data_IF_285870673561
#
_entry.id   IF_285870673561
#
_cell.length_a   1.000
_cell.length_b   1.000
_cell.length_c   1.000
_cell.angle_alpha   90.00
_cell.angle_beta   90.00
_cell.angle_gamma   90.00
#
_symmetry.space_group_name_H-M   'P 1'
#
loop_
_entity.id
_entity.type
_entity.pdbx_description
1 polymer ?
#
# COMPACT_ATOMS: atom_id res chain seq x y z
N UNK A 1 -102.77 -44.65 -86.91
CA UNK A 1 -101.99 -44.23 -87.36
C UNK A 1 -101.32 -42.86 -86.80
N UNK A 2 -101.88 -42.33 -86.84
CA UNK A 2 -102.21 -40.81 -86.82
C UNK A 2 -101.90 -40.52 -85.34
N UNK A 3 -103.02 -40.78 -84.44
CA UNK A 3 -102.41 -40.46 -83.21
C UNK A 3 -101.86 -41.21 -82.77
N UNK A 4 -100.45 -42.17 -83.05
CA UNK A 4 -99.29 -42.90 -82.29
C UNK A 4 -98.14 -42.21 -83.00
N UNK A 5 -98.58 -41.45 -84.04
CA UNK A 5 -97.41 -40.63 -84.75
C UNK A 5 -97.57 -39.30 -83.54
N UNK A 6 -98.15 -38.45 -83.64
CA UNK A 6 -98.62 -37.21 -82.50
C UNK A 6 -98.25 -37.73 -81.08
N UNK A 7 -98.24 -39.03 -80.36
CA UNK A 7 -97.72 -39.60 -79.37
C UNK A 7 -96.27 -39.67 -79.49
N UNK A 8 -95.99 -40.35 -80.46
CA UNK A 8 -93.93 -40.38 -80.51
C UNK A 8 -93.79 -39.10 -80.78
N UNK A 9 -94.10 -38.45 -81.44
CA UNK A 9 -93.63 -36.86 -81.53
C UNK A 9 -93.63 -36.01 -80.28
N UNK A 10 -94.14 -36.23 -79.47
CA UNK A 10 -94.95 -35.65 -78.14
C UNK A 10 -93.74 -35.84 -76.82
N UNK A 11 -93.29 -37.18 -77.02
CA UNK A 11 -92.44 -38.18 -76.05
C UNK A 11 -91.31 -37.86 -76.74
N UNK A 12 -90.72 -37.80 -77.86
CA UNK A 12 -89.50 -37.05 -78.76
C UNK A 12 -89.18 -35.69 -78.04
N UNK A 13 -90.06 -35.01 -78.36
CA UNK A 13 -89.74 -33.67 -78.15
C UNK A 13 -89.94 -33.36 -76.17
N UNK A 14 -90.48 -34.26 -75.44
CA UNK A 14 -89.99 -34.43 -73.98
C UNK A 14 -88.79 -35.29 -73.54
N UNK A 15 -88.05 -36.01 -74.40
CA UNK A 15 -86.92 -36.62 -74.46
C UNK A 15 -85.38 -35.77 -74.72
N UNK A 16 -86.20 -34.95 -75.45
CA UNK A 16 -85.03 -33.48 -76.13
C UNK A 16 -85.14 -32.36 -75.13
N UNK A 17 -86.35 -32.19 -74.70
CA UNK A 17 -85.85 -31.13 -73.41
C UNK A 17 -85.26 -32.09 -72.29
N UNK A 18 -85.86 -32.75 -72.11
CA UNK A 18 -85.33 -33.64 -70.83
C UNK A 18 -83.85 -33.44 -70.80
N UNK A 19 -82.78 -34.18 -72.20
CA UNK A 19 -81.53 -34.16 -72.74
C UNK A 19 -80.81 -32.76 -72.37
N UNK A 20 -81.71 -32.24 -73.08
CA UNK A 20 -81.40 -30.49 -73.20
C UNK A 20 -80.72 -30.16 -71.43
N UNK A 21 -81.71 -30.23 -70.80
CA UNK A 21 -81.69 -29.28 -69.56
C UNK A 21 -80.24 -30.56 -69.09
N UNK A 22 -80.50 -31.64 -69.23
CA UNK A 22 -79.40 -32.75 -68.39
C UNK A 22 -78.35 -32.20 -69.26
N UNK A 23 -78.09 -32.17 -70.33
CA UNK A 23 -76.76 -31.19 -70.79
C UNK A 23 -76.39 -29.81 -70.53
N UNK A 24 -76.83 -29.31 -70.15
CA UNK A 24 -76.70 -27.88 -69.71
C UNK A 24 -76.10 -28.03 -67.95
N UNK A 25 -77.06 -28.98 -67.09
CA UNK A 25 -76.85 -29.57 -66.10
C UNK A 25 -75.60 -29.91 -65.65
N UNK A 26 -75.00 -31.01 -66.76
CA UNK A 26 -73.30 -31.26 -67.12
C UNK A 26 -72.79 -30.57 -67.29
N UNK A 27 -72.53 -29.58 -67.93
CA UNK A 27 -72.33 -28.27 -68.30
C UNK A 27 -72.00 -27.65 -67.19
N UNK A 28 -72.93 -27.25 -65.74
CA UNK A 28 -72.36 -26.51 -64.82
C UNK A 28 -71.37 -27.40 -63.84
N UNK A 29 -72.12 -28.42 -64.05
CA UNK A 29 -71.23 -29.52 -62.71
C UNK A 29 -69.63 -29.34 -63.29
N UNK A 30 -69.23 -29.66 -64.96
CA UNK A 30 -68.27 -30.21 -64.88
C UNK A 30 -67.10 -28.38 -65.21
N UNK A 31 -67.99 -27.17 -65.00
CA UNK A 31 -67.64 -26.03 -64.86
C UNK A 31 -67.54 -25.92 -62.87
N UNK A 32 -67.82 -26.53 -62.11
CA UNK A 32 -67.54 -26.42 -60.67
C UNK A 32 -66.78 -27.45 -60.22
N UNK A 33 -66.25 -28.48 -61.35
CA UNK A 33 -65.51 -29.53 -60.79
C UNK A 33 -63.59 -29.33 -61.19
N UNK A 34 -63.86 -28.04 -62.48
CA UNK A 34 -62.61 -27.45 -62.59
C UNK A 34 -62.29 -26.13 -61.37
N UNK A 35 -63.45 -25.63 -61.08
CA UNK A 35 -63.47 -24.49 -60.36
C UNK A 35 -62.75 -25.29 -58.79
N UNK A 36 -63.24 -26.27 -58.19
CA UNK A 36 -62.70 -27.07 -57.20
C UNK A 36 -61.58 -27.51 -57.18
N UNK A 37 -61.32 -28.29 -58.42
CA UNK A 37 -59.68 -28.83 -58.96
C UNK A 37 -59.23 -27.98 -59.05
N UNK A 38 -58.83 -26.30 -59.21
CA UNK A 38 -58.28 -25.81 -58.94
C UNK A 38 -57.77 -24.77 -57.78
N UNK A 39 -59.06 -24.48 -56.82
CA UNK A 39 -58.78 -24.33 -55.20
C UNK A 39 -58.03 -25.23 -54.76
N UNK A 40 -58.15 -26.72 -55.13
CA UNK A 40 -57.49 -27.73 -54.04
C UNK A 40 -55.85 -27.25 -54.80
N UNK A 41 -55.56 -27.25 -55.77
CA UNK A 41 -54.30 -26.99 -56.45
C UNK A 41 -53.58 -26.00 -55.54
N UNK A 42 -54.25 -24.90 -55.51
CA UNK A 42 -53.62 -23.86 -54.55
C UNK A 42 -53.64 -23.75 -53.39
N UNK A 43 -54.49 -24.81 -52.72
CA UNK A 43 -54.63 -25.25 -51.21
C UNK A 43 -53.14 -26.29 -50.84
N UNK A 44 -52.89 -26.96 -51.77
CA UNK A 44 -52.34 -28.04 -51.82
C UNK A 44 -50.96 -27.52 -51.84
N UNK A 45 -50.34 -26.27 -52.61
CA UNK A 45 -49.59 -25.34 -53.11
C UNK A 45 -49.35 -24.61 -51.33
N UNK A 46 -50.16 -24.13 -50.86
CA UNK A 46 -49.84 -23.52 -49.89
C UNK A 46 -49.98 -24.34 -48.80
N UNK A 47 -49.86 -24.97 -48.19
CA UNK A 47 -50.15 -26.08 -47.43
C UNK A 47 -48.76 -26.69 -47.44
N UNK A 48 -47.78 -27.07 -48.71
CA UNK A 48 -46.99 -27.39 -49.00
C UNK A 48 -45.78 -26.17 -48.44
N UNK A 49 -45.70 -25.22 -48.93
CA UNK A 49 -45.04 -24.24 -48.34
C UNK A 49 -45.02 -24.00 -46.44
N UNK A 50 -46.37 -24.07 -45.83
CA UNK A 50 -46.32 -23.98 -44.39
C UNK A 50 -45.84 -24.63 -44.01
N UNK A 51 -45.83 -26.21 -44.57
CA UNK A 51 -45.25 -27.22 -44.13
C UNK A 51 -43.29 -27.25 -44.09
N UNK A 52 -43.05 -26.39 -45.09
CA UNK A 52 -41.39 -26.35 -45.16
C UNK A 52 -41.02 -25.35 -44.06
N UNK A 53 -41.87 -24.25 -44.05
CA UNK A 53 -41.91 -23.11 -43.26
C UNK A 53 -41.74 -23.47 -41.79
N UNK A 54 -43.10 -24.61 -41.53
CA UNK A 54 -42.79 -24.95 -39.83
C UNK A 54 -41.63 -25.99 -39.64
N UNK A 55 -41.12 -26.33 -40.62
CA UNK A 55 -40.12 -27.29 -40.76
C UNK A 55 -38.24 -26.76 -39.84
N UNK A 56 -38.46 -25.15 -40.84
CA UNK A 56 -37.93 -24.55 -40.65
C UNK A 56 -38.03 -23.33 -38.86
N UNK A 57 -38.70 -23.29 -38.58
CA UNK A 57 -39.04 -23.04 -37.36
C UNK A 57 -39.16 -23.62 -36.78
N UNK A 58 -38.75 -25.57 -36.47
CA UNK A 58 -38.64 -25.92 -35.83
C UNK A 58 -37.53 -25.97 -35.52
N UNK A 59 -36.01 -26.32 -36.60
CA UNK A 59 -34.67 -26.41 -36.56
C UNK A 59 -34.77 -25.29 -35.87
N UNK A 60 -34.77 -24.06 -36.33
CA UNK A 60 -34.36 -22.64 -35.70
C UNK A 60 -34.50 -22.71 -34.13
N UNK A 61 -35.94 -23.54 -33.78
CA UNK A 61 -36.16 -23.21 -32.49
C UNK A 61 -35.40 -24.40 -31.66
N UNK A 62 -34.84 -25.45 -32.28
CA UNK A 62 -34.00 -26.02 -31.26
C UNK A 62 -32.53 -25.82 -31.31
N UNK A 63 -32.46 -25.16 -32.54
CA UNK A 63 -30.90 -24.61 -32.34
C UNK A 63 -30.40 -23.39 -31.29
N UNK A 64 -31.97 -22.62 -31.16
CA UNK A 64 -31.65 -20.96 -30.35
C UNK A 64 -32.40 -22.00 -28.57
N UNK A 65 -33.00 -22.90 -28.94
CA UNK A 65 -33.03 -23.30 -27.21
C UNK A 65 -31.75 -24.43 -26.77
N UNK A 66 -30.65 -24.70 -27.63
CA UNK A 66 -29.12 -25.31 -27.72
C UNK A 66 -28.56 -24.27 -27.01
N UNK A 67 -28.05 -23.04 -27.95
CA UNK A 67 -27.40 -21.83 -27.68
C UNK A 67 -27.92 -21.35 -26.09
N UNK A 68 -29.46 -20.69 -25.94
CA UNK A 68 -29.84 -20.67 -24.89
C UNK A 68 -28.97 -21.85 -23.36
N UNK A 69 -29.35 -23.13 -23.70
CA UNK A 69 -28.72 -24.01 -22.44
C UNK A 69 -26.98 -23.97 -22.56
N UNK A 70 -26.13 -23.27 -23.26
CA UNK A 70 -24.76 -23.16 -23.40
C UNK A 70 -24.34 -22.13 -22.77
N UNK A 71 -25.70 -21.04 -22.67
CA UNK A 71 -25.09 -19.16 -22.73
C UNK A 71 -25.71 -19.27 -21.16
N UNK A 72 -26.42 -19.98 -20.76
CA UNK A 72 -27.26 -20.17 -18.76
C UNK A 72 -26.10 -20.83 -18.41
N UNK A 73 -24.90 -22.56 -18.92
CA UNK A 73 -24.10 -22.61 -18.48
C UNK A 73 -22.96 -21.91 -17.92
N UNK A 74 -22.62 -21.14 -19.35
CA UNK A 74 -21.55 -20.46 -19.21
C UNK A 74 -21.64 -19.15 -17.85
N UNK A 75 -22.67 -18.63 -17.97
CA UNK A 75 -23.20 -17.97 -16.86
C UNK A 75 -23.15 -18.00 -16.01
N UNK A 76 -23.52 -19.45 -15.57
CA UNK A 76 -23.40 -20.34 -14.36
C UNK A 76 -21.75 -20.49 -13.80
N UNK A 77 -21.06 -20.66 -14.76
CA UNK A 77 -19.02 -20.76 -14.29
C UNK A 77 -19.04 -19.71 -13.66
N UNK A 78 -19.21 -18.16 -14.76
CA UNK A 78 -18.96 -17.01 -14.67
C UNK A 78 -19.03 -16.81 -13.24
N UNK A 79 -20.38 -16.60 -13.07
CA UNK A 79 -20.39 -15.82 -11.59
C UNK A 79 -19.77 -17.00 -10.05
N UNK A 80 -19.65 -18.40 -10.27
CA UNK A 80 -19.35 -19.16 -9.85
C UNK A 80 -17.76 -18.69 -9.42
N UNK A 81 -16.80 -18.45 -10.41
CA UNK A 81 -15.61 -18.17 -10.44
C UNK A 81 -15.60 -16.40 -9.95
N UNK A 82 -16.35 -15.65 -10.48
CA UNK A 82 -16.18 -14.43 -9.84
C UNK A 82 -16.24 -14.33 -8.46
N UNK A 83 -17.26 -15.44 -7.23
CA UNK A 83 -17.50 -15.46 -5.98
C UNK A 83 -16.49 -16.37 -5.72
N UNK A 84 -15.93 -17.12 -6.67
CA UNK A 84 -14.77 -17.39 -5.54
C UNK A 84 -13.36 -16.98 -6.01
N UNK A 85 -13.35 -15.83 -6.76
CA UNK A 85 -12.40 -14.71 -6.75
C UNK A 85 -12.39 -13.69 -6.03
N UNK A 86 -13.55 -13.37 -5.75
CA UNK A 86 -14.03 -12.16 -4.74
C UNK A 86 -13.45 -12.64 -3.41
N UNK A 87 -13.81 -13.94 -2.57
CA UNK A 87 -13.40 -14.81 -1.62
C UNK A 87 -12.16 -14.74 -1.19
N UNK A 88 -10.80 -15.49 -2.65
CA UNK A 88 -9.55 -15.04 -2.61
C UNK A 88 -9.29 -13.74 -2.06
N UNK A 89 -9.85 -12.77 -3.00
CA UNK A 89 -9.64 -11.68 -2.71
C UNK A 89 -9.48 -11.07 -1.24
N UNK A 90 -10.54 -10.95 -0.57
CA UNK A 90 -10.92 -10.59 0.63
C UNK A 90 -10.02 -11.34 1.67
N UNK A 91 -9.36 -12.70 1.54
CA UNK A 91 -8.99 -13.31 2.36
C UNK A 91 -7.51 -12.86 1.92
N UNK A 92 -7.32 -12.39 1.22
CA UNK A 92 -5.76 -11.49 0.89
C UNK A 92 -5.10 -10.26 1.53
N UNK A 93 -6.94 -9.95 1.44
CA UNK A 93 -6.86 -8.29 1.76
C UNK A 93 -6.78 -8.45 3.58
N UNK A 94 -7.65 -9.55 4.33
CA UNK A 94 -7.05 -10.08 6.00
C UNK A 94 -6.07 -9.95 6.03
N UNK A 95 -5.00 -11.18 5.22
CA UNK A 95 -3.47 -11.25 5.50
C UNK A 95 -2.24 -10.18 5.35
N UNK A 96 -3.05 -9.23 4.18
CA UNK A 96 -2.51 -8.56 4.23
C UNK A 96 -2.76 -7.01 5.44
N UNK A 97 -3.40 -6.81 5.68
CA UNK A 97 -3.80 -6.24 6.81
C UNK A 97 -2.64 -6.76 8.27
N UNK A 98 -3.23 -8.06 8.53
CA UNK A 98 -2.60 -8.69 9.63
C UNK A 98 -1.02 -8.39 9.53
N UNK A 99 -0.48 -8.47 8.35
CA UNK A 99 1.44 -8.23 8.20
C UNK A 99 1.14 -6.85 8.10
N UNK A 100 0.78 -5.78 7.92
CA UNK A 100 0.52 -4.80 8.23
C UNK A 100 0.66 -3.75 9.51
N UNK A 101 0.04 -4.70 10.30
CA UNK A 101 -0.47 -4.57 11.66
C UNK A 101 0.84 -4.44 12.43
N UNK A 102 1.19 -6.06 11.88
CA UNK A 102 2.82 -6.99 12.49
C UNK A 102 3.85 -6.27 12.31
N UNK A 103 3.48 -5.48 10.86
CA UNK A 103 5.47 -5.06 10.65
C UNK A 103 5.02 -3.54 11.44
N UNK A 104 3.83 -2.70 11.48
CA UNK A 104 3.78 -1.13 12.46
C UNK A 104 4.50 -1.65 13.91
N UNK A 105 3.46 -2.51 14.25
CA UNK A 105 4.03 -2.79 16.09
C UNK A 105 5.78 -3.22 15.54
N UNK A 106 6.36 -3.71 15.19
CA UNK A 106 7.80 -4.39 15.30
C UNK A 106 8.56 -2.76 14.67
N UNK A 107 8.12 -2.17 13.95
CA UNK A 107 8.74 -0.67 13.76
C UNK A 107 8.41 0.19 14.80
N UNK A 108 7.58 0.03 15.81
CA UNK A 108 7.63 0.79 16.69
C UNK A 108 8.15 0.94 17.70
N UNK A 109 8.38 -0.65 17.93
CA UNK A 109 9.41 -1.57 19.04
C UNK A 109 10.65 -0.84 18.88
N UNK A 110 11.13 -1.56 17.64
CA UNK A 110 12.90 -0.74 17.11
C UNK A 110 12.90 0.92 17.53
N UNK A 111 11.80 1.54 17.32
CA UNK A 111 11.98 2.72 17.71
C UNK A 111 12.18 3.31 19.03
N UNK A 112 11.98 2.33 19.97
CA UNK A 112 11.43 2.26 21.49
C UNK A 112 13.11 2.04 21.70
N UNK A 113 13.35 0.60 21.44
CA UNK A 113 14.47 0.31 21.66
C UNK A 113 15.97 0.89 21.63
N UNK A 114 15.54 1.54 20.41
CA UNK A 114 17.00 3.07 19.69
C UNK A 114 16.92 3.83 20.71
N UNK A 115 15.77 4.31 21.29
CA UNK A 115 15.75 5.71 21.67
C UNK A 115 16.43 4.77 23.09
N UNK A 116 15.33 3.96 23.77
CA UNK A 116 16.20 3.96 24.89
C UNK A 116 17.82 3.21 25.00
N UNK A 117 18.22 2.52 24.18
CA UNK A 117 19.66 2.50 23.36
C UNK A 117 20.34 3.68 23.55
N UNK A 118 19.73 4.73 22.72
CA UNK A 118 20.71 5.71 22.90
C UNK A 118 20.94 7.14 23.76
N UNK A 119 19.62 7.12 24.61
CA UNK A 119 19.25 7.15 26.24
C UNK A 119 20.56 6.97 27.12
N UNK A 120 20.33 5.36 26.94
CA UNK A 120 21.14 4.97 28.05
C UNK A 120 22.93 5.13 28.05
N UNK A 121 23.14 5.10 26.50
CA UNK A 121 24.34 5.53 26.02
C UNK A 121 24.82 6.69 26.87
N UNK A 122 23.97 7.67 26.88
CA UNK A 122 23.74 9.34 26.82
C UNK A 122 24.36 9.03 28.49
N UNK A 123 23.45 8.54 28.92
CA UNK A 123 23.31 8.75 30.61
C UNK A 123 24.70 7.82 31.24
N UNK A 124 25.26 6.86 30.51
CA UNK A 124 26.28 6.15 30.87
C UNK A 124 28.10 6.94 30.50
N UNK A 125 27.52 7.55 29.41
CA UNK A 125 28.79 8.44 29.40
C UNK A 125 28.29 9.66 29.97
N UNK A 126 27.06 10.18 30.54
CA UNK A 126 27.09 11.35 31.37
C UNK A 126 27.64 10.99 32.90
N UNK A 127 27.89 10.28 33.48
CA UNK A 127 27.94 9.15 34.63
C UNK A 127 29.65 8.90 34.57
N UNK A 128 29.97 8.32 33.81
CA UNK A 128 31.71 8.26 33.04
C UNK A 128 32.09 9.79 33.64
N UNK A 129 31.30 10.94 32.83
CA UNK A 129 32.30 12.39 32.86
C UNK A 129 31.88 12.69 34.26
N UNK A 130 30.68 12.08 34.75
CA UNK A 130 30.97 13.18 36.31
C UNK A 130 31.75 12.31 37.87
N UNK A 131 32.08 11.03 37.17
CA UNK A 131 32.76 10.04 37.78
C UNK A 131 33.99 10.28 37.87
N UNK A 132 34.82 10.42 36.62
CA UNK A 132 36.53 11.24 36.36
C UNK A 132 36.44 12.43 36.60
N UNK A 133 35.48 13.75 36.94
CA UNK A 133 35.65 14.84 37.42
C UNK A 133 36.01 14.61 38.38
N UNK A 134 34.97 14.05 39.35
CA UNK A 134 34.73 13.86 40.95
C UNK A 134 36.29 13.62 41.21
N UNK A 135 36.62 12.09 40.71
CA UNK A 135 38.11 11.80 40.87
C UNK A 135 39.04 12.69 40.78
N UNK A 136 39.01 13.60 39.43
CA UNK A 136 40.05 14.41 39.11
C UNK A 136 40.60 15.40 40.49
N UNK A 137 39.27 15.96 40.79
CA UNK A 137 39.35 17.07 41.73
C UNK A 137 39.45 16.26 43.20
N UNK A 138 39.32 15.25 43.31
CA UNK A 138 39.86 14.39 44.82
C UNK A 138 41.08 14.18 44.95
N UNK A 139 41.86 13.97 43.79
CA UNK A 139 43.55 13.75 43.50
C UNK A 139 44.14 14.94 43.53
N UNK A 140 43.65 15.88 42.69
CA UNK A 140 43.96 17.54 42.79
C UNK A 140 43.84 17.93 44.28
N UNK A 141 42.92 18.12 44.96
CA UNK A 141 42.97 18.44 46.57
C UNK A 141 43.86 17.16 47.22
N UNK A 142 44.26 16.16 46.96
CA UNK A 142 45.01 15.09 48.03
C UNK A 142 46.36 16.14 47.89
N UNK A 143 46.66 16.49 46.31
CA UNK A 143 48.02 16.69 45.87
C UNK A 143 48.24 18.05 46.82
N UNK A 144 47.82 18.75 46.71
CA UNK A 144 47.64 19.94 46.91
C UNK A 144 47.66 20.18 48.04
N UNK A 145 46.94 19.25 49.27
CA UNK A 145 46.74 19.90 50.35
C UNK A 145 48.45 18.53 51.08
N UNK A 146 49.59 18.30 50.26
CA UNK A 146 50.53 17.53 50.78
C UNK A 146 51.65 18.31 51.64
N UNK A 147 51.88 18.07 52.56
CA UNK A 147 52.76 19.06 53.29
C UNK A 147 53.89 19.46 52.61
N UNK A 148 54.42 18.97 51.56
CA UNK A 148 56.05 19.14 51.08
C UNK A 148 55.25 20.66 49.77
N UNK A 149 54.10 20.44 49.69
CA UNK A 149 53.63 21.50 48.22
C UNK A 149 52.91 22.22 48.78
N UNK A 150 51.96 22.45 49.94
CA UNK A 150 50.90 23.42 50.63
C UNK A 150 50.29 24.22 49.77
N UNK A 151 49.78 24.10 48.57
CA UNK A 151 48.82 24.62 47.64
C UNK A 151 47.66 24.67 48.03
N UNK A 152 47.37 25.56 47.44
CA UNK A 152 45.51 26.24 48.10
C UNK A 152 44.84 25.83 46.67
N UNK A 153 43.51 24.85 46.92
CA UNK A 153 42.62 24.76 45.95
C UNK A 153 41.48 25.22 45.91
N UNK A 154 41.11 25.92 44.74
CA UNK A 154 39.92 26.58 44.97
C UNK A 154 38.47 25.54 43.98
N UNK A 155 37.94 25.15 44.32
CA UNK A 155 37.08 24.43 43.19
C UNK A 155 35.70 25.41 43.65
N UNK A 156 34.73 24.89 42.68
CA UNK A 156 33.41 25.77 42.20
C UNK A 156 32.58 26.46 43.09
N UNK A 157 33.26 25.90 43.87
CA UNK A 157 32.20 26.61 45.46
C UNK A 157 32.97 28.04 46.04
N UNK A 158 34.32 28.01 45.69
CA UNK A 158 35.16 28.38 46.55
C UNK A 158 36.26 30.05 45.62
N UNK A 159 35.61 30.07 44.07
CA UNK A 159 36.20 30.40 43.02
C UNK A 159 35.86 32.35 43.25
N UNK A 160 37.60 32.50 43.23
CA UNK A 160 37.60 34.51 43.43
C UNK A 160 37.14 34.52 42.82
N UNK A 161 36.45 36.29 42.85
CA UNK A 161 35.70 36.49 41.98
C UNK A 161 35.89 36.98 40.56
N UNK A 162 37.52 36.91 40.16
CA UNK A 162 38.11 36.66 38.86
C UNK A 162 36.99 36.07 37.81
N UNK A 163 36.82 34.71 38.94
CA UNK A 163 36.13 33.53 37.92
C UNK A 163 34.48 33.42 37.79
N UNK A 164 34.09 34.24 38.15
CA UNK A 164 32.46 34.66 38.16
C UNK A 164 31.25 34.13 36.94
N UNK A 165 32.28 34.98 35.98
CA UNK A 165 31.96 34.27 34.61
C UNK A 165 31.93 33.30 33.78
N UNK A 166 33.72 32.49 34.05
CA UNK A 166 34.02 31.55 33.53
C UNK A 166 33.80 30.62 34.03
N UNK A 167 33.60 30.38 35.52
CA UNK A 167 33.60 28.67 36.47
C UNK A 167 34.32 27.73 35.83
N UNK A 168 35.71 27.54 36.12
CA UNK A 168 36.36 26.96 35.76
C UNK A 168 36.21 25.64 37.09
N UNK A 169 36.67 24.24 37.02
CA UNK A 169 36.04 23.28 37.82
C UNK A 169 37.22 23.67 38.77
N UNK A 170 38.62 23.78 38.39
CA UNK A 170 39.55 23.65 39.65
C UNK A 170 40.24 25.02 39.45
N UNK A 171 41.04 25.54 40.47
CA UNK A 171 42.23 26.45 39.78
C UNK A 171 42.71 26.64 41.15
N UNK A 172 44.56 26.71 40.61
CA UNK A 172 45.49 26.82 41.79
C UNK A 172 46.11 28.01 42.11
N UNK A 173 46.25 28.93 43.11
CA UNK A 173 47.32 30.05 43.31
C UNK A 173 48.29 29.80 43.09
N UNK A 174 49.58 30.19 42.20
CA UNK A 174 50.61 29.93 42.05
C UNK A 174 51.47 31.22 41.41
N UNK A 175 52.38 31.69 42.40
CA UNK A 175 53.33 33.07 41.83
C UNK A 175 52.84 34.24 41.33
N UNK A 176 51.40 34.65 42.25
CA UNK A 176 50.32 35.83 41.84
C UNK A 176 49.75 35.16 40.57
N UNK A 177 49.37 34.18 40.03
CA UNK A 177 49.32 33.89 38.96
C UNK A 177 47.78 32.77 39.22
N UNK A 178 46.87 32.54 38.75
CA UNK A 178 46.36 31.25 38.50
C UNK A 178 46.42 30.32 37.52
N UNK A 179 46.78 28.72 37.76
CA UNK A 179 46.67 27.86 37.41
C UNK A 179 45.31 27.01 37.17
N UNK A 180 44.45 27.01 35.34
CA UNK A 180 43.12 26.68 35.42
C UNK A 180 43.15 25.21 35.23
N UNK A 181 42.08 24.83 35.74
CA UNK A 181 41.78 22.87 35.52
C UNK A 181 40.47 23.05 35.18
N UNK A 182 40.13 22.63 33.68
CA UNK A 182 38.78 22.72 33.43
C UNK A 182 38.52 20.78 32.48
N UNK A 183 37.34 20.70 32.95
CA UNK A 183 36.82 19.51 32.50
C UNK A 183 35.48 19.68 31.58
N UNK A 184 35.30 20.41 30.30
CA UNK A 184 34.25 20.05 29.84
C UNK A 184 33.28 19.07 29.72
N UNK A 185 31.77 18.72 29.67
CA UNK A 185 31.26 17.84 28.98
C UNK A 185 30.90 17.83 27.67
N UNK A 186 31.75 16.42 27.03
CA UNK A 186 31.49 16.56 25.60
C UNK A 186 30.66 15.21 24.80
N UNK A 187 29.90 14.87 24.21
CA UNK A 187 29.77 13.71 23.41
C UNK A 187 30.85 12.45 22.93
N UNK A 188 31.32 13.57 22.45
CA UNK A 188 33.27 12.65 21.67
C UNK A 188 34.19 13.96 22.20
N UNK A 189 35.43 13.17 22.52
CA UNK A 189 37.14 13.71 22.50
C UNK A 189 37.26 14.24 21.00
N UNK A 190 36.24 13.52 20.13
CA UNK A 190 36.71 14.35 18.91
C UNK A 190 36.37 15.87 18.18
N UNK A 191 35.36 15.79 18.84
CA UNK A 191 34.37 17.14 18.91
C UNK A 191 35.19 18.32 20.36
N UNK A 192 35.83 17.72 21.53
CA UNK A 192 35.74 18.34 22.33
C UNK A 192 36.99 19.47 22.28
N UNK A 193 38.02 19.08 21.92
CA UNK A 193 39.04 19.14 21.08
C UNK A 193 38.90 21.33 20.52
N UNK A 194 38.66 20.65 18.70
CA UNK A 194 37.94 22.05 17.87
C UNK A 194 37.25 22.93 19.15
N UNK A 195 35.86 22.05 19.44
CA UNK A 195 34.41 22.96 20.07
C UNK A 195 35.19 23.60 21.26
N UNK A 196 35.42 22.61 21.85
CA UNK A 196 35.34 23.37 23.53
C UNK A 196 36.60 23.86 24.07
N UNK A 197 37.51 23.10 23.62
CA UNK A 197 39.13 23.63 24.29
C UNK A 197 39.59 24.86 23.65
N UNK A 198 39.32 24.79 22.54
CA UNK A 198 39.75 26.17 21.43
C UNK A 198 38.59 27.38 22.21
N UNK A 199 37.41 27.47 22.12
CA UNK A 199 36.43 28.43 23.23
C UNK A 199 36.45 28.77 24.31
N UNK A 200 37.06 27.67 25.29
CA UNK A 200 37.76 27.60 26.36
C UNK A 200 38.84 28.23 26.47
N UNK A 201 40.24 27.89 25.82
CA UNK A 201 41.61 28.69 25.45
C UNK A 201 41.49 30.26 25.10
N UNK A 202 40.59 30.58 23.99
CA UNK A 202 40.26 31.76 23.54
C UNK A 202 40.13 32.50 24.82
N UNK A 203 38.42 32.34 25.84
CA UNK A 203 38.24 33.44 26.94
C UNK A 203 39.13 34.02 27.93
N UNK A 204 40.55 32.31 28.01
CA UNK A 204 41.42 33.13 28.73
C UNK A 204 42.74 33.55 28.64
N UNK A 205 42.91 33.80 27.11
CA UNK A 205 44.19 34.44 26.64
C UNK A 205 44.50 35.70 26.96
N UNK A 206 43.37 36.67 27.04
CA UNK A 206 43.42 38.12 27.37
C UNK A 206 43.39 38.17 29.07
N UNK A 207 43.46 37.15 29.90
CA UNK A 207 43.62 37.39 31.45
C UNK A 207 45.01 37.33 31.58
N UNK A 208 45.69 38.62 32.42
CA UNK A 208 47.01 38.47 32.72
C UNK A 208 47.26 37.41 34.16
N UNK A 209 46.24 37.59 34.95
CA UNK A 209 46.30 36.92 36.14
C UNK A 209 46.19 35.24 36.05
N UNK A 210 45.89 34.28 34.60
CA UNK A 210 45.80 33.21 34.50
C UNK A 210 47.40 32.53 33.55
N UNK A 211 48.27 31.85 34.17
CA UNK A 211 49.03 31.07 33.60
C UNK A 211 48.86 30.77 32.38
N UNK A 212 49.97 30.46 31.69
CA UNK A 212 49.95 30.67 30.00
C UNK A 212 49.64 29.39 29.49
N UNK A 213 49.66 27.75 30.57
CA UNK A 213 49.07 27.69 30.26
C UNK A 213 47.45 26.91 30.92
N UNK A 214 46.55 25.98 30.07
CA UNK A 214 45.24 26.15 30.38
C UNK A 214 45.28 24.34 30.39
N UNK A 215 44.90 23.70 31.83
CA UNK A 215 44.62 22.12 31.77
C UNK A 215 43.35 21.88 31.64
N UNK A 216 43.47 20.94 30.69
CA UNK A 216 41.68 20.22 30.45
C UNK A 216 42.51 18.95 30.69
N UNK A 217 41.19 18.50 31.47
CA UNK A 217 41.21 16.85 32.03
C UNK A 217 40.03 16.13 31.78
N UNK A 218 40.16 14.98 30.66
CA UNK A 218 39.69 14.02 30.22
C UNK A 218 39.49 12.72 30.51
N UNK A 219 38.82 11.81 30.56
CA UNK A 219 38.78 10.06 30.52
C UNK A 219 40.04 9.38 29.88
N UNK A 220 40.50 8.85 30.50
CA UNK A 220 41.54 8.22 29.89
C UNK A 220 41.10 7.57 28.99
N UNK A 221 39.53 6.66 29.12
CA UNK A 221 39.23 5.93 28.02
C UNK A 221 39.00 6.61 26.79
N UNK A 222 38.32 7.74 26.36
CA UNK A 222 38.29 8.57 25.71
C UNK A 222 39.60 8.89 24.93
N UNK A 223 40.80 9.11 25.43
CA UNK A 223 41.80 9.43 25.06
C UNK A 223 42.49 8.14 24.15
N UNK A 224 41.36 6.94 23.75
CA UNK A 224 42.21 5.81 22.64
C UNK A 224 41.34 6.71 21.56
N UNK A 225 40.37 7.58 21.27
CA UNK A 225 39.50 7.42 20.34
C UNK A 225 40.63 8.64 19.55
N UNK A 226 41.31 8.84 19.95
CA UNK A 226 42.39 10.21 19.39
C UNK A 226 43.46 9.58 18.62
N UNK A 227 43.58 10.08 17.21
CA UNK A 227 44.70 9.92 16.33
C UNK A 227 45.79 11.16 16.54
N UNK A 228 44.68 12.21 16.94
CA UNK A 228 46.20 13.11 16.79
C UNK A 228 46.31 13.65 18.39
N UNK A 229 47.94 13.82 18.90
CA UNK A 229 47.93 14.53 20.08
C UNK A 229 48.68 15.34 20.04
N UNK A 230 48.61 16.34 19.36
CA UNK A 230 48.75 17.18 19.41
C UNK A 230 48.44 18.32 18.23
N UNK A 231 48.44 19.60 18.19
CA UNK A 231 47.78 20.42 17.17
C UNK A 231 48.26 22.19 17.60
N UNK A 232 48.72 22.58 16.54
CA UNK A 232 49.39 23.99 16.64
C UNK A 232 48.41 25.07 15.83
N UNK A 233 47.85 26.07 16.34
CA UNK A 233 47.39 27.50 15.68
C UNK A 233 48.17 28.36 15.38
N UNK A 234 48.55 28.70 14.26
CA UNK A 234 48.81 29.60 13.92
C UNK A 234 48.38 30.85 14.30
#
# INVERSE_FOLDING_TARGET
MERDKTRLTEAKIRLETELDRKSEELGELKGDVKKISKERDELAGKYETLSLEKIEIQSTRKYLEKELGETKNSLARHEAEEIRKQKEFEQRIHKLDSAEKSLSDERQRIRREDEEAQANILEEQTRIWNDHEQIVLSRLREACQKPALGFMLHDNTTLPSLFTKLKPDAIIPFLSQYVVFDAKKSKSIRTYIPEQVKSTARKYKDIPEIYRTVFFVVPTNELQELKIQSFIEE
#
